data_IF_014433268718
#
_entry.id   IF_014433268718
#
_cell.length_a   1.000
_cell.length_b   1.000
_cell.length_c   1.000
_cell.angle_alpha   90.00
_cell.angle_beta   90.00
_cell.angle_gamma   90.00
#
_symmetry.space_group_name_H-M   'P 1'
#
loop_
_entity.id
_entity.type
_entity.pdbx_description
1 polymer ?
#
# COMPACT_ATOMS: atom_id res chain seq x y z
N UNK A 1 -7.52 39.58 7.79
CA UNK A 1 -6.93 38.16 6.52
C UNK A 1 -5.49 37.58 7.51
N UNK A 2 -4.45 38.41 7.47
CA UNK A 2 -3.38 38.10 8.23
C UNK A 2 -4.00 37.07 9.02
N UNK A 3 -4.08 36.56 10.03
CA UNK A 3 -4.57 35.82 11.58
C UNK A 3 -5.14 34.50 10.54
N UNK A 4 -6.22 34.21 9.71
CA UNK A 4 -6.21 33.38 8.88
C UNK A 4 -5.56 32.27 8.48
N UNK A 5 -4.71 33.61 7.65
CA UNK A 5 -3.35 33.06 6.85
C UNK A 5 -2.56 32.61 7.76
N UNK A 6 -1.94 33.08 9.06
CA UNK A 6 -1.26 32.48 9.71
C UNK A 6 -1.33 30.88 10.60
N UNK A 7 -2.71 30.95 10.79
CA UNK A 7 -3.67 29.74 11.61
C UNK A 7 -3.77 28.75 10.50
N UNK A 8 -3.42 28.92 9.23
CA UNK A 8 -3.63 27.76 7.64
C UNK A 8 -2.37 27.25 7.43
N UNK A 9 -1.14 27.81 7.76
CA UNK A 9 -0.01 28.04 7.58
C UNK A 9 0.33 27.12 8.61
N UNK A 10 -0.15 27.46 10.44
CA UNK A 10 0.00 26.75 10.92
C UNK A 10 -0.12 25.11 11.05
N UNK A 11 -2.15 24.81 10.54
CA UNK A 11 -2.50 23.80 10.22
C UNK A 11 -1.58 22.83 9.42
N UNK A 12 -1.22 23.44 7.84
CA UNK A 12 -1.06 22.55 7.13
C UNK A 12 0.36 22.29 8.15
N UNK A 13 1.23 22.57 8.66
CA UNK A 13 2.47 22.40 9.31
C UNK A 13 2.27 21.47 10.38
N UNK A 14 1.32 21.46 11.39
CA UNK A 14 1.02 20.81 12.21
C UNK A 14 0.44 19.35 11.38
N UNK A 15 -0.19 19.15 10.14
CA UNK A 15 -0.60 18.40 9.63
C UNK A 15 0.59 17.48 8.95
N UNK A 16 1.20 17.83 8.47
CA UNK A 16 2.52 17.57 7.85
C UNK A 16 2.79 16.77 9.25
N UNK A 17 3.16 16.89 10.13
CA UNK A 17 3.96 16.47 11.85
C UNK A 17 2.75 15.40 11.80
N UNK A 18 2.26 15.64 11.75
CA UNK A 18 0.74 14.42 12.63
C UNK A 18 1.02 13.12 11.58
N UNK A 19 1.05 13.31 10.27
CA UNK A 19 1.20 11.99 9.16
C UNK A 19 2.54 11.66 9.60
N UNK A 20 3.50 12.06 9.82
CA UNK A 20 4.92 11.32 9.76
C UNK A 20 4.37 10.90 11.32
N UNK A 21 4.27 11.41 12.88
CA UNK A 21 3.96 10.33 13.69
C UNK A 21 3.20 9.50 13.86
N UNK A 22 1.72 9.14 12.64
CA UNK A 22 0.64 8.85 12.68
C UNK A 22 0.92 7.19 12.50
N UNK A 23 2.01 6.82 12.72
CA UNK A 23 2.23 5.27 13.11
C UNK A 23 3.10 5.01 13.46
N UNK A 24 3.08 3.34 14.37
CA UNK A 24 3.15 3.17 15.75
C UNK A 24 5.12 3.12 15.82
N UNK A 25 5.42 2.49 14.31
CA UNK A 25 6.88 2.17 13.80
C UNK A 25 7.53 3.34 14.39
N UNK A 26 7.18 4.48 13.20
CA UNK A 26 8.16 5.81 13.60
C UNK A 26 7.71 6.49 14.25
N UNK A 27 6.75 6.22 15.24
CA UNK A 27 7.21 6.75 16.55
C UNK A 27 7.93 6.05 17.53
N UNK A 28 8.52 4.50 17.90
CA UNK A 28 9.28 3.60 18.01
C UNK A 28 10.55 4.16 17.41
N UNK A 29 10.76 4.47 16.71
CA UNK A 29 11.93 5.16 15.56
C UNK A 29 12.42 5.97 16.38
N UNK A 30 11.62 7.53 15.88
CA UNK A 30 11.90 8.91 16.93
C UNK A 30 11.85 8.66 18.69
N UNK A 31 10.99 8.04 19.14
CA UNK A 31 11.54 7.67 20.36
C UNK A 31 12.90 7.14 20.85
N UNK A 32 13.32 6.36 19.86
CA UNK A 32 14.54 5.54 20.24
C UNK A 32 15.79 6.72 19.93
N UNK A 33 15.73 7.20 18.69
CA UNK A 33 16.69 8.42 18.52
C UNK A 33 16.54 9.87 19.40
N UNK A 34 15.49 10.12 19.76
CA UNK A 34 15.14 10.70 21.29
C UNK A 34 15.94 11.13 22.48
N UNK A 35 15.88 9.31 22.95
CA UNK A 35 16.24 8.84 24.03
C UNK A 35 17.82 8.85 24.05
N UNK A 36 18.18 7.91 22.98
CA UNK A 36 19.36 7.56 23.17
C UNK A 36 20.19 8.07 21.82
N UNK A 37 20.05 9.37 21.01
CA UNK A 37 20.63 9.78 19.94
C UNK A 37 20.51 8.85 18.93
N UNK A 38 21.80 9.31 17.70
CA UNK A 38 21.97 9.18 16.64
C UNK A 38 22.32 6.95 16.41
N UNK A 39 21.65 6.53 15.68
CA UNK A 39 21.63 5.66 15.17
C UNK A 39 21.85 5.03 13.72
N UNK A 40 22.52 4.12 13.16
CA UNK A 40 21.81 3.03 11.90
C UNK A 40 21.04 2.60 11.86
N UNK A 41 20.85 2.42 10.44
CA UNK A 41 19.69 1.36 10.13
C UNK A 41 19.93 0.01 10.69
N UNK A 42 20.71 -0.51 10.90
CA UNK A 42 20.82 -1.52 10.95
C UNK A 42 20.58 -2.04 12.33
N UNK A 43 20.74 -0.82 13.20
CA UNK A 43 20.96 -0.90 14.57
C UNK A 43 19.56 -0.49 15.44
N UNK A 44 18.82 0.52 14.74
CA UNK A 44 17.57 0.42 14.58
C UNK A 44 16.56 -0.87 14.34
N UNK A 45 17.41 -1.48 13.54
CA UNK A 45 16.22 -2.79 12.53
C UNK A 45 16.02 -3.70 13.78
N UNK A 46 17.45 -4.03 14.39
CA UNK A 46 17.86 -5.12 15.38
C UNK A 46 17.13 -4.28 16.92
N UNK A 47 17.54 -3.47 17.03
CA UNK A 47 17.07 -3.06 18.82
C UNK A 47 15.43 -2.99 18.61
N UNK A 48 14.54 -2.89 17.26
CA UNK A 48 13.09 -2.53 17.33
C UNK A 48 11.92 -3.56 16.82
N UNK A 49 12.97 -4.91 16.56
CA UNK A 49 12.79 -5.94 15.96
C UNK A 49 11.97 -5.51 14.28
N UNK A 50 12.61 -4.84 13.50
CA UNK A 50 12.04 -4.33 12.45
C UNK A 50 12.60 -5.04 11.23
N UNK A 51 11.68 -5.35 10.43
CA UNK A 51 12.86 -6.17 9.25
C UNK A 51 13.35 -4.93 7.92
N UNK A 52 14.63 -4.60 7.87
CA UNK A 52 15.52 -3.35 7.00
C UNK A 52 14.69 -3.02 6.16
N UNK A 53 13.93 -3.33 5.18
CA UNK A 53 13.01 -2.71 4.00
C UNK A 53 12.17 -1.81 4.06
N UNK A 54 11.42 -2.41 5.74
CA UNK A 54 10.13 -1.46 5.89
C UNK A 54 10.94 -0.44 7.12
N UNK A 55 11.65 -0.61 7.42
CA UNK A 55 12.70 0.63 8.46
C UNK A 55 13.19 1.61 7.31
N UNK A 56 13.77 1.13 6.34
CA UNK A 56 13.98 1.89 5.25
C UNK A 56 13.21 2.80 4.49
N UNK A 57 11.94 2.49 4.53
CA UNK A 57 10.70 3.38 4.12
C UNK A 57 10.02 4.20 4.90
N UNK A 58 10.44 3.89 6.14
CA UNK A 58 9.94 4.73 7.23
C UNK A 58 10.88 5.57 7.40
N UNK A 59 12.72 5.35 7.07
CA UNK A 59 13.34 6.45 7.44
C UNK A 59 13.25 6.99 6.53
N UNK A 60 12.81 6.95 4.96
CA UNK A 60 12.86 7.70 3.81
C UNK A 60 11.36 8.84 4.01
N UNK A 61 10.51 7.79 4.30
CA UNK A 61 9.73 9.30 5.04
C UNK A 61 9.90 10.52 5.45
N UNK A 62 10.19 9.92 6.39
CA UNK A 62 10.45 11.10 8.21
C UNK A 62 11.69 11.71 7.48
N UNK A 63 12.76 11.44 6.44
CA UNK A 63 13.67 12.45 6.09
C UNK A 63 12.96 13.17 4.72
N UNK A 64 12.45 12.66 4.20
CA UNK A 64 11.24 13.93 3.21
C UNK A 64 10.54 14.54 3.90
N UNK A 65 9.72 14.58 5.09
CA UNK A 65 9.31 15.53 5.63
C UNK A 65 10.15 16.02 7.04
N UNK A 66 11.63 15.69 6.45
CA UNK A 66 12.51 16.70 7.45
C UNK A 66 12.47 16.58 9.14
N UNK A 67 11.78 15.21 9.56
CA UNK A 67 12.10 15.04 10.93
C UNK A 67 13.49 14.86 11.20
N UNK A 68 14.42 13.77 10.19
CA UNK A 68 15.64 13.26 10.49
C UNK A 68 16.50 13.61 9.41
N UNK A 69 17.45 14.03 10.02
CA UNK A 69 19.10 13.97 9.88
C UNK A 69 19.49 12.93 9.09
N UNK A 70 20.34 12.92 8.40
CA UNK A 70 21.04 11.63 7.16
C UNK A 70 23.12 12.10 7.76
N UNK A 71 23.70 11.03 8.09
CA UNK A 71 25.03 11.51 8.22
C UNK A 71 25.83 10.10 7.94
N UNK A 72 26.68 10.34 6.68
CA UNK A 72 27.11 9.06 6.39
C UNK A 72 28.46 8.85 6.84
N UNK A 73 29.01 7.87 7.49
CA UNK A 73 30.19 7.76 8.21
C UNK A 73 30.36 6.53 7.43
N UNK A 74 31.77 6.13 6.82
CA UNK A 74 32.15 5.36 5.60
C UNK A 74 30.98 4.70 4.91
N UNK A 75 31.02 3.31 4.73
CA UNK A 75 29.67 2.04 4.05
C UNK A 75 28.48 2.32 4.98
N UNK A 76 28.78 3.40 6.06
CA UNK A 76 27.12 3.46 7.11
C UNK A 76 26.23 4.39 7.16
N UNK A 77 24.97 4.87 6.96
CA UNK A 77 23.99 6.12 7.01
C UNK A 77 23.52 5.60 8.46
N UNK A 78 23.64 6.91 9.20
CA UNK A 78 23.45 6.93 10.47
C UNK A 78 22.24 8.04 10.55
N UNK A 79 21.31 8.20 11.34
CA UNK A 79 19.77 8.91 11.78
C UNK A 79 20.13 9.42 12.73
N UNK A 80 19.52 10.52 12.80
CA UNK A 80 19.34 11.49 14.21
C UNK A 80 18.34 12.34 13.94
N UNK A 81 17.80 12.68 14.75
CA UNK A 81 16.35 13.98 14.56
C UNK A 81 17.02 14.98 14.24
N UNK A 82 16.56 15.54 13.19
CA UNK A 82 16.68 16.74 12.32
C UNK A 82 17.43 18.48 13.19
N UNK A 83 17.56 18.94 13.29
CA UNK A 83 17.93 19.80 14.28
C UNK A 83 16.35 21.21 13.48
N UNK A 84 16.52 20.65 12.38
CA UNK A 84 15.27 21.54 11.54
C UNK A 84 14.03 21.25 11.90
N UNK A 85 13.82 20.07 12.51
CA UNK A 85 12.76 19.62 12.93
C UNK A 85 11.24 20.08 13.93
N UNK A 86 10.46 21.27 13.44
CA UNK A 86 9.53 21.87 14.07
C UNK A 86 9.77 21.55 15.72
N UNK A 87 9.73 23.44 16.08
CA UNK A 87 10.31 23.22 17.87
C UNK A 87 8.93 22.32 18.20
N UNK A 88 8.00 22.27 18.01
CA UNK A 88 7.13 21.47 18.54
C UNK A 88 7.53 19.89 18.63
N UNK A 89 8.12 19.46 17.85
CA UNK A 89 8.39 17.95 17.99
C UNK A 89 9.48 17.63 18.96
N UNK A 90 10.18 18.13 19.58
CA UNK A 90 10.96 17.86 20.86
C UNK A 90 9.94 17.99 22.18
N UNK A 91 9.38 18.70 22.40
CA UNK A 91 8.04 18.85 23.13
C UNK A 91 7.21 17.55 22.92
N UNK A 92 6.75 17.33 21.86
CA UNK A 92 6.23 16.22 21.82
C UNK A 92 6.19 14.76 21.88
N UNK A 93 7.77 14.31 20.95
CA UNK A 93 8.43 13.19 21.41
C UNK A 93 8.29 13.40 23.53
N UNK A 94 9.31 14.29 24.07
CA UNK A 94 9.41 14.65 25.41
C UNK A 94 8.02 14.06 25.98
N UNK A 95 6.75 14.18 25.51
CA UNK A 95 5.91 14.14 26.26
C UNK A 95 4.83 12.46 25.81
N UNK A 96 5.55 11.85 24.59
CA UNK A 96 5.16 11.10 24.69
C UNK A 96 5.86 9.47 24.73
N UNK A 97 7.32 9.58 24.51
CA UNK A 97 8.39 8.85 24.43
C UNK A 97 8.46 8.79 26.08
N UNK A 98 8.26 9.87 27.09
CA UNK A 98 8.22 9.33 28.65
C UNK A 98 7.29 8.35 29.13
N UNK A 99 6.23 7.97 28.79
CA UNK A 99 5.14 7.02 29.03
C UNK A 99 5.37 5.68 27.84
N UNK A 100 6.30 5.71 27.07
CA UNK A 100 6.34 4.00 26.13
C UNK A 100 7.36 3.42 26.54
N UNK A 101 7.56 2.22 27.66
CA UNK A 101 8.96 1.28 27.68
C UNK A 101 8.86 1.09 26.37
N UNK A 102 10.24 0.72 26.08
CA UNK A 102 11.14 0.20 24.70
C UNK A 102 10.60 -0.87 24.90
N UNK A 103 9.93 -1.78 23.69
CA UNK A 103 9.88 -3.31 24.07
C UNK A 103 11.20 -3.92 23.78
N UNK A 104 11.51 -4.62 25.25
CA UNK A 104 12.21 -5.42 25.29
C UNK A 104 12.50 -6.76 24.01
N UNK A 105 13.68 -7.43 23.60
CA UNK A 105 13.26 -8.37 22.99
C UNK A 105 13.07 -9.63 23.62
N UNK A 106 11.66 -9.74 23.39
CA UNK A 106 11.23 -11.32 23.67
C UNK A 106 11.65 -12.67 23.56
N UNK A 107 12.66 -13.09 23.77
CA UNK A 107 13.04 -14.55 23.99
C UNK A 107 11.77 -15.64 24.16
N UNK A 108 11.71 -15.75 22.83
CA UNK A 108 10.96 -16.78 22.57
C UNK A 108 11.77 -18.33 22.99
N UNK A 109 12.13 -18.73 24.52
CA UNK A 109 12.14 -20.58 24.00
C UNK A 109 11.77 -21.18 22.72
N UNK A 110 12.32 -22.16 22.11
CA UNK A 110 12.10 -23.40 21.55
C UNK A 110 13.62 -23.98 21.73
N UNK A 111 14.09 -25.18 22.10
CA UNK A 111 15.18 -25.93 21.89
C UNK A 111 14.92 -26.78 20.92
N UNK A 112 16.18 -25.96 20.33
CA UNK A 112 16.91 -27.67 19.19
C UNK A 112 18.29 -27.83 19.81
N UNK A 113 18.15 -29.23 19.92
CA UNK A 113 19.03 -30.30 20.36
C UNK A 113 20.41 -30.01 19.22
N UNK A 114 21.60 -30.34 19.88
CA UNK A 114 23.06 -30.18 19.07
C UNK A 114 23.00 -31.53 18.89
N UNK A 115 23.23 -31.63 17.47
CA UNK A 115 23.83 -32.66 16.55
C UNK A 115 25.24 -32.19 16.02
N UNK A 116 26.15 -32.69 16.95
CA UNK A 116 27.62 -32.88 15.94
C UNK A 116 28.20 -33.23 14.72
N UNK A 117 28.65 -31.80 13.79
CA UNK A 117 28.89 -32.39 12.69
C UNK A 117 30.57 -31.90 12.48
N UNK A 118 31.32 -33.06 12.19
CA UNK A 118 32.52 -33.01 11.76
C UNK A 118 32.78 -32.82 10.53
N UNK A 119 34.50 -32.14 10.13
CA UNK A 119 34.93 -31.25 9.00
C UNK A 119 34.87 -32.42 7.93
N UNK A 120 34.90 -31.46 6.62
CA UNK A 120 35.39 -32.06 5.65
C UNK A 120 34.71 -32.40 4.05
N UNK A 121 34.58 -31.86 3.21
CA UNK A 121 35.16 -32.02 1.97
C UNK A 121 35.25 -30.99 0.79
N UNK A 122 36.20 -30.83 -0.28
CA UNK A 122 36.28 -29.98 -1.14
C UNK A 122 35.54 -30.27 -2.14
N UNK A 123 34.77 -29.78 -2.99
CA UNK A 123 34.38 -30.75 -4.10
C UNK A 123 33.12 -28.95 -4.90
N UNK A 124 34.26 -28.81 -5.27
CA UNK A 124 34.10 -27.92 -6.85
C UNK A 124 33.01 -28.44 -7.63
N UNK A 125 31.76 -27.70 -8.08
CA UNK A 125 30.54 -28.18 -8.59
C UNK A 125 30.12 -26.56 -9.10
N UNK A 126 30.28 -26.36 -10.42
CA UNK A 126 29.64 -25.80 -11.37
C UNK A 126 28.19 -25.60 -11.48
N UNK A 127 26.87 -25.34 -10.39
CA UNK A 127 25.94 -25.91 -10.99
C UNK A 127 24.95 -24.66 -11.68
N UNK A 128 24.46 -24.79 -12.47
CA UNK A 128 23.98 -23.65 -13.76
C UNK A 128 22.79 -23.06 -13.10
N UNK A 129 22.58 -21.54 -12.88
CA UNK A 129 21.24 -20.90 -12.78
C UNK A 129 20.24 -21.18 -13.74
N UNK A 130 19.67 -22.36 -12.93
CA UNK A 130 18.19 -22.77 -13.20
C UNK A 130 17.02 -21.75 -12.75
N UNK A 131 16.98 -20.58 -13.15
CA UNK A 131 15.59 -20.01 -12.97
C UNK A 131 14.59 -20.87 -12.22
N UNK A 132 14.03 -20.65 -11.09
CA UNK A 132 12.96 -21.89 -10.41
C UNK A 132 11.85 -21.63 -11.60
N UNK A 133 11.76 -22.07 -12.30
CA UNK A 133 10.13 -21.77 -12.94
C UNK A 133 8.95 -22.17 -11.98
N UNK A 134 8.09 -20.88 -11.70
CA UNK A 134 7.26 -21.41 -10.94
C UNK A 134 6.04 -22.65 -11.21
N UNK A 135 5.86 -24.03 -10.42
CA UNK A 135 4.66 -24.87 -10.39
C UNK A 135 3.78 -24.61 -11.50
N UNK A 136 3.26 -25.23 -12.15
CA UNK A 136 2.06 -25.59 -12.96
C UNK A 136 1.10 -24.54 -11.92
N UNK A 137 0.04 -23.75 -11.90
CA UNK A 137 -1.03 -23.38 -10.74
C UNK A 137 -0.64 -22.38 -9.34
N UNK A 138 0.91 -22.44 -9.79
CA UNK A 138 1.22 -21.24 -8.40
C UNK A 138 0.20 -20.11 -8.78
N UNK A 139 0.47 -19.53 -9.61
CA UNK A 139 -0.62 -18.35 -10.16
C UNK A 139 -1.60 -18.72 -10.94
N UNK A 140 -3.13 -18.19 -9.96
CA UNK A 140 -4.07 -18.54 -10.50
C UNK A 140 -5.09 -17.26 -10.24
N UNK A 141 -5.95 -17.26 -11.48
CA UNK A 141 -7.31 -16.17 -11.59
C UNK A 141 -8.63 -17.15 -11.77
N UNK A 142 -9.10 -17.52 -10.51
CA UNK A 142 -10.35 -18.25 -10.64
C UNK A 142 -11.35 -17.99 -10.44
N UNK A 143 -11.74 -16.46 -10.29
CA UNK A 143 -12.56 -15.74 -10.50
C UNK A 143 -12.83 -14.74 -11.38
N UNK A 144 -12.05 -13.63 -11.33
CA UNK A 144 -11.75 -12.75 -12.04
C UNK A 144 -10.47 -13.55 -13.21
N UNK A 145 -11.20 -13.86 -14.31
CA UNK A 145 -10.15 -14.77 -15.46
C UNK A 145 -9.33 -13.17 -16.05
N UNK A 146 -7.47 -14.15 -16.17
CA UNK A 146 -7.35 -13.44 -16.79
C UNK A 146 -6.76 -12.17 -16.23
N UNK A 147 -7.35 -11.88 -15.21
CA UNK A 147 -6.50 -10.54 -14.17
C UNK A 147 -6.67 -11.03 -12.75
N UNK A 148 -6.00 -10.07 -11.96
CA UNK A 148 -5.40 -10.16 -10.43
C UNK A 148 -5.17 -11.98 -9.91
N UNK A 149 -4.12 -11.49 -10.50
CA UNK A 149 -3.23 -13.36 -10.16
C UNK A 149 -3.24 -13.86 -8.76
N UNK A 150 -3.69 -14.43 -7.92
CA UNK A 150 -3.67 -15.02 -6.80
C UNK A 150 -2.41 -16.57 -6.68
N UNK A 151 -2.01 -16.75 -5.21
CA UNK A 151 -1.49 -17.48 -4.99
C UNK A 151 -2.43 -18.23 -3.31
N UNK A 152 -2.72 -19.45 -3.77
CA UNK A 152 -3.43 -20.09 -2.39
C UNK A 152 -2.42 -20.27 -1.28
N UNK A 153 -3.01 -19.90 -0.07
CA UNK A 153 -2.22 -19.95 1.52
C UNK A 153 -3.28 -20.30 2.71
N UNK A 154 -3.68 -21.85 2.34
CA UNK A 154 -4.50 -22.37 3.05
C UNK A 154 -4.32 -21.89 4.71
N UNK A 155 -2.92 -21.86 5.13
CA UNK A 155 -2.74 -22.02 6.43
C UNK A 155 -1.58 -20.52 6.53
N UNK A 156 -2.25 -19.55 6.11
CA UNK A 156 -1.94 -18.07 6.38
C UNK A 156 -3.04 -17.80 7.82
N UNK A 157 -2.28 -16.74 8.32
CA UNK A 157 -2.66 -16.50 9.76
C UNK A 157 -3.65 -15.63 9.92
N UNK A 158 -4.16 -15.12 8.69
CA UNK A 158 -5.53 -13.72 8.45
C UNK A 158 -6.00 -14.28 7.32
N UNK A 159 -6.95 -15.61 7.02
CA UNK A 159 -8.44 -16.05 6.19
C UNK A 159 -9.51 -14.48 6.79
N UNK A 160 -9.67 -14.60 5.19
CA UNK A 160 -11.11 -14.24 5.24
C UNK A 160 -12.41 -14.93 6.05
N UNK A 161 -12.93 -14.84 6.86
CA UNK A 161 -14.18 -15.42 7.43
C UNK A 161 -15.38 -15.34 6.66
N UNK A 162 -15.65 -16.52 5.58
CA UNK A 162 -16.14 -17.11 5.28
C UNK A 162 -18.10 -16.31 5.12
N UNK A 163 -18.13 -16.51 6.34
CA UNK A 163 -19.49 -15.91 6.67
C UNK A 163 -19.69 -14.44 7.13
N UNK A 164 -18.12 -13.58 7.08
CA UNK A 164 -18.83 -12.91 6.96
C UNK A 164 -18.50 -11.28 5.60
N UNK A 165 -19.75 -10.16 6.26
CA UNK A 165 -19.59 -9.40 5.27
C UNK A 165 -18.70 -8.15 4.54
N UNK A 166 -17.76 -8.29 3.89
CA UNK A 166 -16.95 -7.24 3.64
C UNK A 166 -17.47 -6.02 2.36
N UNK A 167 -17.24 -4.66 3.39
CA UNK A 167 -17.74 -3.95 2.96
C UNK A 167 -16.16 -3.28 2.08
N UNK A 168 -16.15 -2.90 1.29
CA UNK A 168 -14.45 -2.51 0.59
C UNK A 168 -14.59 -1.19 -0.38
N UNK A 169 -13.92 -0.09 -0.45
CA UNK A 169 -14.14 1.04 -1.51
C UNK A 169 -12.47 1.27 -1.43
N UNK A 170 -11.68 0.31 -3.10
CA UNK A 170 -11.01 0.46 -3.74
C UNK A 170 -10.60 1.89 -4.21
N UNK A 171 -9.62 3.06 -3.86
CA UNK A 171 -9.44 4.02 -4.34
C UNK A 171 -8.43 3.69 -5.46
N UNK A 172 -8.65 3.78 -7.03
CA UNK A 172 -7.65 3.78 -7.55
C UNK A 172 -6.30 4.99 -8.79
N UNK A 173 -5.88 5.51 -8.11
CA UNK A 173 -5.06 6.54 -8.14
C UNK A 173 -3.92 6.50 -9.78
N UNK A 174 -3.47 4.70 -9.79
CA UNK A 174 -2.34 4.95 -10.39
C UNK A 174 -2.45 4.54 -11.88
N UNK A 175 -1.71 5.15 -13.11
CA UNK A 175 -1.98 4.82 -14.29
C UNK A 175 -1.10 3.41 -14.55
N UNK A 176 -1.30 2.87 -15.65
CA UNK A 176 -0.34 1.47 -16.04
C UNK A 176 0.14 2.16 -16.93
N UNK A 177 2.27 0.98 -16.83
CA UNK A 177 3.33 1.88 -17.15
C UNK A 177 3.58 1.76 -18.33
N UNK A 178 2.42 1.13 -19.57
CA UNK A 178 1.73 1.27 -20.95
C UNK A 178 0.39 1.25 -20.89
N UNK A 179 0.06 1.42 -21.93
CA UNK A 179 -1.28 1.60 -22.07
C UNK A 179 -2.10 0.33 -22.90
N UNK A 180 -1.53 -0.42 -23.59
CA UNK A 180 -1.71 -2.03 -23.65
C UNK A 180 -1.46 -2.74 -22.26
N UNK A 181 -1.55 -2.08 -21.30
CA UNK A 181 -1.78 -3.19 -19.87
C UNK A 181 -2.97 -2.74 -19.25
N UNK A 182 -3.43 -3.68 -18.42
CA UNK A 182 -4.77 -3.65 -17.17
C UNK A 182 -4.14 -2.91 -16.30
N UNK A 183 -4.81 -1.33 -16.00
CA UNK A 183 -4.32 -0.89 -14.43
C UNK A 183 -4.22 -2.01 -13.33
N UNK A 184 -3.23 -1.17 -12.52
CA UNK A 184 -2.28 -2.29 -11.77
C UNK A 184 -3.41 -2.26 -10.49
N UNK A 185 -4.62 -0.95 -10.08
CA UNK A 185 -5.45 -0.59 -9.53
C UNK A 185 -6.64 -2.17 -9.62
N UNK A 186 -6.96 -1.84 -10.84
CA UNK A 186 -8.09 -3.03 -11.40
C UNK A 186 -7.05 -4.46 -11.04
N UNK A 187 -6.09 -4.63 -11.27
CA UNK A 187 -5.38 -5.84 -11.53
C UNK A 187 -5.33 -6.47 -9.54
N UNK A 188 -5.21 -5.50 -8.99
CA UNK A 188 -5.16 -5.73 -7.05
C UNK A 188 -6.96 -5.99 -6.68
N UNK A 189 -7.59 -4.76 -7.32
CA UNK A 189 -9.08 -5.24 -7.63
C UNK A 189 -9.62 -6.73 -7.46
N UNK A 190 -9.15 -7.03 -8.57
CA UNK A 190 -9.49 -8.81 -9.10
C UNK A 190 -8.68 -9.64 -8.10
N UNK A 191 -7.76 -9.64 -7.70
CA UNK A 191 -6.71 -9.88 -7.28
C UNK A 191 -7.87 -10.38 -5.79
N UNK A 192 -8.16 -9.51 -5.07
CA UNK A 192 -8.90 -9.41 -4.33
C UNK A 192 -10.41 -10.02 -3.95
N UNK A 193 -10.98 -9.97 -4.82
CA UNK A 193 -11.98 -10.69 -5.60
C UNK A 193 -11.50 -12.53 -5.02
N UNK A 194 -10.89 -12.50 -6.06
CA UNK A 194 -9.99 -13.97 -6.55
C UNK A 194 -9.48 -14.40 -4.97
N UNK A 195 -8.98 -13.93 -4.37
CA UNK A 195 -8.71 -14.18 -2.80
C UNK A 195 -9.55 -14.54 -1.55
N UNK A 196 -10.92 -13.22 -2.11
CA UNK A 196 -11.94 -13.91 -1.22
C UNK A 196 -13.10 -14.90 -1.71
N UNK A 197 -12.97 -14.63 -2.89
CA UNK A 197 -13.64 -16.31 -2.97
C UNK A 197 -13.20 -17.13 -2.70
N UNK A 198 -12.12 -17.86 -3.14
CA UNK A 198 -11.00 -18.59 -2.64
C UNK A 198 -11.03 -19.07 -1.14
N UNK A 199 -11.14 -18.19 -0.51
CA UNK A 199 -11.11 -18.04 1.33
C UNK A 199 -12.44 -18.77 1.01
N UNK A 200 -13.41 -18.76 0.26
CA UNK A 200 -15.09 -19.58 0.96
C UNK A 200 -16.12 -18.36 1.10
N UNK A 201 -15.67 -17.03 0.86
CA UNK A 201 -16.37 -15.95 1.11
C UNK A 201 -17.44 -15.66 -0.33
N UNK A 202 -19.17 -15.92 -0.37
CA UNK A 202 -19.93 -16.14 -1.24
C UNK A 202 -19.25 -14.48 -1.69
N UNK A 203 -19.65 -14.29 -3.02
CA UNK A 203 -19.24 -13.01 -4.29
C UNK A 203 -21.01 -12.07 -3.42
N UNK A 204 -21.91 -12.93 -3.14
CA UNK A 204 -22.55 -11.65 -2.31
C UNK A 204 -22.66 -11.32 -1.38
N UNK A 205 -21.54 -11.53 -0.38
CA UNK A 205 -21.36 -10.88 0.31
C UNK A 205 -19.93 -9.93 0.14
N UNK A 206 -19.48 -9.89 -0.82
CA UNK A 206 -18.44 -8.66 -1.23
C UNK A 206 -19.24 -7.42 -1.76
N UNK A 207 -19.49 -6.53 -1.44
CA UNK A 207 -19.49 -4.99 -1.26
C UNK A 207 -18.64 -4.66 -1.68
N UNK A 208 -17.81 -4.65 -2.74
CA UNK A 208 -16.63 -3.99 -3.63
C UNK A 208 -16.78 -2.79 -4.21
N UNK A 209 -16.60 -1.72 -4.00
CA UNK A 209 -16.33 -0.52 -4.79
C UNK A 209 -15.17 -0.05 -5.14
N UNK A 210 -14.62 -0.07 -6.36
CA UNK A 210 -13.68 0.67 -6.72
C UNK A 210 -13.91 1.93 -7.87
N UNK A 211 -13.33 2.76 -7.14
CA UNK A 211 -13.56 4.01 -8.07
C UNK A 211 -11.91 4.91 -8.48
N UNK A 212 -12.04 4.86 -9.89
CA UNK A 212 -10.61 5.59 -10.33
C UNK A 212 -11.37 7.19 -10.36
N UNK A 213 -9.64 8.14 -9.92
CA UNK A 213 -9.11 9.23 -9.99
C UNK A 213 -8.28 9.31 -10.62
N UNK A 214 -7.42 10.97 -10.77
CA UNK A 214 -6.68 11.13 -11.10
C UNK A 214 -5.69 10.31 -12.18
N UNK A 215 -4.57 9.55 -12.43
CA UNK A 215 -3.88 9.39 -13.35
C UNK A 215 -4.70 7.66 -14.01
N UNK A 216 -5.35 7.22 -12.96
CA UNK A 216 -5.93 6.39 -13.12
C UNK A 216 -7.84 6.68 -14.06
N UNK A 217 -8.07 7.73 -14.11
CA UNK A 217 -9.27 7.87 -14.71
C UNK A 217 -9.54 7.55 -16.01
N UNK A 218 -8.39 7.24 -17.14
CA UNK A 218 -8.39 6.99 -18.53
C UNK A 218 -8.80 5.50 -18.44
N UNK A 219 -9.03 4.73 -17.80
CA UNK A 219 -9.21 3.26 -17.19
C UNK A 219 -10.79 2.87 -17.94
N UNK A 220 -11.73 3.88 -17.50
CA UNK A 220 -12.95 4.04 -17.80
C UNK A 220 -13.71 4.27 -19.08
N UNK A 221 -12.13 5.15 -19.94
CA UNK A 221 -13.01 5.00 -21.34
C UNK A 221 -13.95 4.29 -22.38
N UNK A 222 -14.52 4.22 -23.15
CA UNK A 222 -14.48 3.62 -24.11
C UNK A 222 -13.76 3.21 -24.95
N UNK A 223 -13.60 2.13 -25.27
CA UNK A 223 -12.62 1.52 -26.68
C UNK A 223 -12.40 2.29 -27.42
N UNK A 224 -13.31 3.10 -28.34
CA UNK A 224 -13.27 3.81 -29.47
C UNK A 224 -12.31 5.00 -29.02
N UNK A 225 -12.61 6.03 -27.58
CA UNK A 225 -11.88 6.94 -26.87
C UNK A 225 -10.55 6.78 -26.74
N UNK A 226 -10.31 5.89 -26.08
CA UNK A 226 -9.07 5.01 -25.74
C UNK A 226 -8.12 4.30 -26.55
N UNK A 227 -8.91 4.07 -27.21
CA UNK A 227 -7.75 4.08 -28.95
C UNK A 227 -7.59 5.04 -29.66
N UNK A 228 -8.30 6.13 -29.52
CA UNK A 228 -8.33 7.19 -30.40
C UNK A 228 -6.74 7.85 -29.11
N UNK A 229 -6.83 7.80 -28.21
CA UNK A 229 -6.20 8.44 -27.20
C UNK A 229 -4.79 8.10 -27.07
N UNK A 230 -4.30 6.67 -27.21
CA UNK A 230 -3.43 5.74 -26.98
C UNK A 230 -3.13 4.70 -27.62
N UNK A 231 -3.69 4.23 -28.95
CA UNK A 231 -3.13 3.87 -30.16
C UNK A 231 -3.47 2.10 -29.83
N UNK A 232 -4.11 2.29 -28.72
CA UNK A 232 -4.52 0.72 -28.89
C UNK A 232 -5.85 0.16 -27.53
N UNK A 233 -6.36 -1.18 -27.99
CA UNK A 233 -7.77 -0.97 -27.53
C UNK A 233 -7.18 -1.07 -26.05
N UNK A 234 -8.62 -0.61 -25.26
CA UNK A 234 -8.83 -0.36 -23.27
C UNK A 234 -8.63 -1.69 -23.08
N UNK A 235 -7.18 -2.15 -22.34
CA UNK A 235 -7.25 -3.43 -21.78
C UNK A 235 -8.22 -3.70 -20.40
N UNK A 236 -8.48 -2.48 -20.08
CA UNK A 236 -9.12 -2.51 -18.89
C UNK A 236 -10.83 -2.89 -18.93
N UNK A 237 -11.67 -2.54 -20.11
CA UNK A 237 -12.50 -2.81 -20.46
C UNK A 237 -13.13 -4.54 -20.10
N UNK A 238 -12.30 -5.66 -20.63
CA UNK A 238 -12.56 -7.11 -20.13
C UNK A 238 -12.76 -7.49 -18.94
N UNK A 239 -11.81 -6.86 -17.73
CA UNK A 239 -11.46 -6.69 -16.63
C UNK A 239 -12.71 -6.39 -15.67
N UNK A 240 -13.02 -5.12 -16.49
CA UNK A 240 -14.15 -4.17 -15.95
C UNK A 240 -15.58 -5.37 -15.63
N UNK A 241 -15.62 -5.62 -17.15
CA UNK A 241 -16.91 -6.32 -17.33
C UNK A 241 -16.52 -7.86 -16.63
N UNK A 242 -15.67 -8.51 -16.04
CA UNK A 242 -15.90 -9.45 -15.69
C UNK A 242 -15.99 -8.96 -13.78
N UNK A 243 -15.32 -7.85 -13.34
CA UNK A 243 -15.77 -7.06 -12.47
C UNK A 243 -17.32 -6.84 -11.88
N UNK A 244 -17.57 -6.45 -12.69
CA UNK A 244 -19.20 -6.06 -12.51
C UNK A 244 -20.03 -7.22 -12.54
N UNK A 245 -19.34 -8.19 -13.69
CA UNK A 245 -20.66 -9.89 -12.99
C UNK A 245 -20.33 -10.10 -12.26
N UNK A 246 -19.05 -9.68 -11.30
CA UNK A 246 -18.85 -10.60 -9.91
C UNK A 246 -19.31 -9.62 -8.75
N UNK A 247 -19.65 -8.49 -9.25
CA UNK A 247 -20.49 -7.57 -7.82
C UNK A 247 -19.97 -6.76 -7.48
N UNK A 248 -18.86 -6.17 -8.20
CA UNK A 248 -18.27 -5.10 -7.96
C UNK A 248 -18.37 -4.01 -8.60
N UNK A 249 -18.73 -2.91 -7.97
CA UNK A 249 -18.91 -1.86 -8.46
C UNK A 249 -17.69 -0.77 -9.16
N UNK A 250 -17.87 -0.95 -10.26
CA UNK A 250 -16.29 0.14 -10.99
C UNK A 250 -16.94 1.28 -11.48
N UNK A 251 -16.19 2.40 -10.98
CA UNK A 251 -16.93 3.71 -11.19
C UNK A 251 -15.74 4.46 -11.20
N UNK A 252 -16.09 5.93 -11.84
CA UNK A 252 -14.63 6.80 -12.15
C UNK A 252 -15.36 8.35 -11.55
N UNK A 253 -14.32 9.09 -11.32
CA UNK A 253 -14.77 10.46 -10.38
C UNK A 253 -15.13 11.15 -11.48
N UNK A 254 -16.63 11.92 -11.66
CA UNK A 254 -16.68 13.14 -12.65
C UNK A 254 -15.67 14.01 -12.67
N UNK A 255 -15.25 14.78 -11.36
CA UNK A 255 -14.64 15.70 -11.41
C UNK A 255 -13.33 15.79 -12.17
N UNK A 256 -12.67 14.45 -12.28
CA UNK A 256 -11.22 13.76 -12.82
C UNK A 256 -11.79 13.48 -14.32
N UNK A 257 -12.97 13.27 -14.76
CA UNK A 257 -13.37 12.85 -16.01
C UNK A 257 -12.98 14.64 -16.37
N UNK A 258 -13.85 15.53 -16.22
CA UNK A 258 -13.37 16.58 -16.07
C UNK A 258 -12.10 17.57 -15.99
N UNK A 259 -11.28 17.23 -15.43
CA UNK A 259 -9.75 17.71 -15.24
C UNK A 259 -8.91 17.48 -16.32
N UNK A 260 -9.84 15.54 -16.66
CA UNK A 260 -9.02 15.40 -18.14
C UNK A 260 -9.32 15.48 -19.17
N UNK A 261 -10.24 16.48 -19.67
CA UNK A 261 -10.89 17.17 -20.34
C UNK A 261 -11.91 15.79 -21.27
N UNK A 262 -11.98 14.79 -20.14
CA UNK A 262 -12.83 13.55 -21.11
C UNK A 262 -14.90 14.05 -21.34
N UNK A 263 -15.10 13.54 -22.04
CA UNK A 263 -16.61 14.31 -22.26
C UNK A 263 -17.24 12.84 -21.22
N UNK A 264 -18.54 13.04 -20.93
CA UNK A 264 -19.03 12.11 -20.13
C UNK A 264 -19.39 11.07 -21.11
N UNK A 265 -20.04 11.32 -22.01
CA UNK A 265 -20.48 10.37 -23.26
C UNK A 265 -19.26 9.31 -23.78
N UNK A 266 -17.60 9.74 -23.33
CA UNK A 266 -17.18 8.89 -23.44
C UNK A 266 -16.62 8.04 -22.73
N UNK A 267 -17.06 7.53 -21.59
CA UNK A 267 -17.33 6.87 -20.48
C UNK A 267 -18.02 5.40 -20.67
N UNK A 268 -17.34 4.11 -20.30
CA UNK A 268 -18.21 3.18 -20.94
C UNK A 268 -19.29 3.00 -20.27
N UNK A 269 -19.79 2.01 -20.71
CA UNK A 269 -21.48 1.94 -20.03
C UNK A 269 -21.23 0.51 -18.54
N UNK A 270 -20.55 -0.06 -18.20
CA UNK A 270 -20.37 -0.83 -17.84
C UNK A 270 -19.39 -0.20 -16.08
N UNK A 271 -19.16 1.24 -16.16
CA UNK A 271 -18.41 1.89 -15.29
C UNK A 271 -19.58 3.09 -14.68
N UNK A 272 -19.39 3.48 -13.34
CA UNK A 272 -20.77 4.07 -12.78
C UNK A 272 -19.90 5.46 -12.78
N UNK A 273 -20.49 6.68 -13.36
CA UNK A 273 -20.35 7.98 -13.06
C UNK A 273 -20.49 8.22 -11.99
N UNK A 274 -19.34 8.60 -11.33
CA UNK A 274 -19.75 9.30 -9.56
C UNK A 274 -19.61 10.54 -9.83
N UNK A 275 -20.21 11.63 -8.91
CA UNK A 275 -19.83 12.66 -8.17
C UNK A 275 -18.52 13.15 -8.55
N UNK A 276 -17.77 12.37 -7.52
CA UNK A 276 -16.15 12.65 -7.19
C UNK A 276 -15.73 11.50 -6.80
N UNK A 277 -14.44 11.03 -6.30
CA UNK A 277 -14.12 10.39 -5.75
C UNK A 277 -14.04 10.75 -4.62
N UNK A 278 -13.92 12.13 -4.10
CA UNK A 278 -13.34 12.08 -2.44
C UNK A 278 -14.98 12.22 -1.65
N UNK A 279 -16.23 12.51 -2.41
CA UNK A 279 -17.79 12.38 -1.91
C UNK A 279 -18.13 11.06 -1.88
N UNK A 280 -17.53 10.24 -2.55
CA UNK A 280 -17.82 8.76 -2.83
C UNK A 280 -17.51 8.10 -1.65
N UNK A 281 -16.22 8.42 -1.86
CA UNK A 281 -15.15 7.38 -0.35
C UNK A 281 -15.54 7.85 0.95
N UNK A 282 -16.06 9.24 1.05
CA UNK A 282 -16.21 9.78 2.13
C UNK A 282 -17.96 9.01 2.98
N UNK A 283 -18.73 9.02 1.96
CA UNK A 283 -19.97 8.80 1.62
C UNK A 283 -20.14 7.09 2.31
N UNK A 284 -19.20 6.41 1.12
CA UNK A 284 -19.27 4.67 1.23
C UNK A 284 -18.74 4.46 3.07
N UNK A 285 -17.52 5.16 3.56
CA UNK A 285 -16.85 4.88 4.61
C UNK A 285 -18.08 5.38 6.04
N UNK A 286 -18.90 6.06 5.64
CA UNK A 286 -20.11 6.68 6.24
C UNK A 286 -20.89 5.29 6.52
N UNK A 287 -21.13 5.02 4.97
CA UNK A 287 -21.97 3.34 5.11
C UNK A 287 -21.17 2.11 5.41
N UNK A 288 -19.67 2.18 6.39
CA UNK A 288 -19.32 1.32 6.77
C UNK A 288 -17.81 0.58 5.87
N UNK A 289 -17.99 1.17 4.78
CA UNK A 289 -16.88 0.17 4.10
C UNK A 289 -15.63 0.69 4.42
N UNK A 290 -14.61 -0.24 4.54
CA UNK A 290 -13.05 0.36 4.63
C UNK A 290 -12.43 0.76 3.25
N UNK A 291 -11.84 1.58 3.11
CA UNK A 291 -10.86 2.65 2.28
C UNK A 291 -9.55 1.60 2.30
N UNK A 292 -9.23 1.36 0.83
CA UNK A 292 -8.38 0.25 0.68
C UNK A 292 -7.49 1.40 -0.84
N UNK A 293 -6.63 2.19 -0.41
CA UNK A 293 -5.84 3.42 -1.70
C UNK A 293 -4.99 2.29 -1.99
N UNK A 294 -5.23 2.02 -4.10
CA UNK A 294 -4.05 1.53 -4.75
C UNK A 294 -3.32 2.21 -5.44
#
# INVERSE_FOLDING_TARGET
MRKAAAMHARAVETARLLRALGNARRLLILCRLFTRGEASAGQLAEELGLGLSALSQHLGLMRTEGLLGQRRHGRQLFYRISESASGQLPRLLASICSEVPLPTPETGDDPMKPITMLAAVLGLSVAASAGVRAADGFWQTPTIQGAGKMHALPKAAYQPDAKATYKVVFGLTGAAAKPDQVSPGLERVARAVNLYVHAGVPLKHLHFVAIAYGAATAIALDDAHYQKQYGVPNPNLPVIEQLRKAGVDVAVCGQAVAEHEYQYDWIDKHVTLALSALTTISELQQKGYALVPL
#
